data_IF_097433169462
#
_entry.id   IF_097433169462
#
_cell.length_a   1.000
_cell.length_b   1.000
_cell.length_c   1.000
_cell.angle_alpha   90.00
_cell.angle_beta   90.00
_cell.angle_gamma   90.00
#
_symmetry.space_group_name_H-M   'P 1'
#
loop_
_entity.id
_entity.type
_entity.pdbx_description
1 polymer ?
#
# COMPACT_ATOMS: atom_id res chain seq x y z
N UNK A 1 13.83 -18.90 14.57
CA UNK A 1 13.16 -18.63 12.53
C UNK A 1 12.20 -18.26 12.34
N UNK A 2 12.20 -16.89 11.66
CA UNK A 2 11.63 -16.73 11.06
C UNK A 2 9.96 -17.51 9.74
N UNK A 3 9.13 -17.64 10.19
CA UNK A 3 8.31 -18.15 9.13
C UNK A 3 8.12 -17.69 7.51
N UNK A 4 7.23 -16.24 8.21
CA UNK A 4 7.30 -15.76 6.65
C UNK A 4 8.11 -14.59 6.92
N UNK A 5 9.20 -13.36 6.19
CA UNK A 5 9.06 -11.99 6.57
C UNK A 5 8.79 -11.45 4.89
N UNK A 6 7.76 -10.14 5.14
CA UNK A 6 7.07 -9.31 4.47
C UNK A 6 7.89 -8.02 4.80
N UNK A 7 8.57 -7.44 3.49
CA UNK A 7 9.19 -6.06 3.24
C UNK A 7 9.10 -5.12 2.27
N UNK A 8 8.51 -4.21 2.78
CA UNK A 8 8.03 -2.79 2.08
C UNK A 8 6.12 -3.66 1.01
N UNK A 9 5.44 -4.29 2.08
CA UNK A 9 4.10 -4.58 1.51
C UNK A 9 3.22 -3.28 1.66
N UNK A 10 2.96 -2.71 0.40
CA UNK A 10 1.34 -1.75 0.27
C UNK A 10 0.42 -2.84 -0.48
N UNK A 11 -0.72 -2.32 0.11
CA UNK A 11 -1.87 -2.50 -0.93
C UNK A 11 -3.33 -1.48 -0.97
N UNK A 12 -3.44 -1.65 -2.01
CA UNK A 12 -4.53 -0.51 -2.36
C UNK A 12 -5.42 -1.35 -3.02
N UNK A 13 -7.00 -0.97 -2.26
CA UNK A 13 -7.94 -1.69 -2.56
C UNK A 13 -9.16 -0.43 -3.27
N UNK A 14 -9.32 -1.18 -4.88
CA UNK A 14 -9.65 -0.39 -5.78
C UNK A 14 -10.19 -1.34 -7.17
N UNK A 15 -10.46 -0.33 -8.26
CA UNK A 15 -10.33 -0.93 -9.77
C UNK A 15 -8.96 -0.46 -10.66
N UNK A 16 -8.73 0.68 -10.23
CA UNK A 16 -7.27 1.66 -10.77
C UNK A 16 -5.95 1.59 -9.75
N UNK A 17 -5.47 0.18 -9.45
CA UNK A 17 -4.55 0.23 -8.25
C UNK A 17 -3.36 1.01 -9.51
N UNK A 18 -2.79 0.95 -10.50
CA UNK A 18 -1.70 1.29 -10.97
C UNK A 18 -1.67 3.20 -10.98
N UNK A 19 -3.16 3.27 -10.96
CA UNK A 19 -3.22 5.19 -11.01
C UNK A 19 -2.84 5.01 -8.81
N UNK A 20 -3.13 4.68 -7.82
CA UNK A 20 -2.76 4.72 -6.60
C UNK A 20 -1.39 4.38 -6.88
N UNK A 21 -1.03 3.69 -7.34
CA UNK A 21 0.64 3.20 -7.12
C UNK A 21 1.32 4.77 -7.58
N UNK A 22 0.75 5.07 -8.63
CA UNK A 22 1.79 6.26 -9.70
C UNK A 22 1.57 7.41 -7.90
N UNK A 23 0.19 7.97 -7.99
CA UNK A 23 0.73 8.75 -6.50
C UNK A 23 1.19 8.60 -5.54
N UNK A 24 1.16 7.27 -4.73
CA UNK A 24 1.77 6.63 -4.00
C UNK A 24 3.50 7.43 -4.07
N UNK A 25 3.71 7.07 -5.33
CA UNK A 25 5.30 7.03 -5.49
C UNK A 25 5.62 8.48 -5.80
N UNK A 26 4.50 9.39 -6.00
CA UNK A 26 4.49 11.12 -5.78
C UNK A 26 4.42 11.19 -4.05
N UNK A 27 4.76 10.43 -2.93
CA UNK A 27 4.54 10.89 -1.96
C UNK A 27 3.08 12.01 -1.51
N UNK A 28 2.51 11.18 -2.45
CA UNK A 28 0.64 11.79 -1.87
C UNK A 28 0.22 11.37 -0.94
N UNK A 29 -0.61 11.89 -0.49
CA UNK A 29 -0.99 11.39 1.00
C UNK A 29 -2.37 10.49 0.58
N UNK A 30 -2.80 9.49 1.33
CA UNK A 30 -3.42 8.41 1.46
C UNK A 30 -5.37 8.99 0.93
N UNK A 31 -5.24 10.06 1.55
CA UNK A 31 -6.77 10.80 1.51
C UNK A 31 -6.59 11.57 -0.30
N UNK A 32 -5.81 12.19 -0.45
CA UNK A 32 -5.42 12.38 -1.88
C UNK A 32 -5.87 11.57 -3.07
N UNK A 33 -4.46 10.24 -2.55
CA UNK A 33 -5.27 8.97 -3.50
C UNK A 33 -6.75 8.73 -3.65
N UNK A 34 -7.33 8.46 -2.67
CA UNK A 34 -8.55 8.58 -2.64
C UNK A 34 -9.58 8.99 -3.25
N UNK A 35 -9.60 10.34 -2.80
CA UNK A 35 -9.99 12.06 -3.92
C UNK A 35 -9.88 11.51 -4.98
N UNK A 36 -8.37 11.33 -5.58
CA UNK A 36 -8.24 11.41 -7.20
C UNK A 36 -8.74 9.95 -7.96
N UNK A 37 -8.41 8.95 -7.40
CA UNK A 37 -8.46 8.04 -7.63
C UNK A 37 -9.73 7.02 -7.53
N UNK A 38 -10.37 7.46 -6.55
CA UNK A 38 -11.91 6.52 -5.80
C UNK A 38 -11.03 5.41 -5.03
N UNK A 39 -9.86 5.15 -5.00
CA UNK A 39 -8.64 3.52 -4.09
C UNK A 39 -8.45 4.40 -2.61
N UNK A 40 -8.49 2.85 -2.01
CA UNK A 40 -8.55 3.05 -0.56
C UNK A 40 -6.92 2.45 -0.46
N UNK A 41 -5.75 3.31 0.08
CA UNK A 41 -4.45 2.85 0.43
C UNK A 41 -4.88 2.30 1.67
N UNK A 42 -4.94 0.99 1.94
CA UNK A 42 -5.17 -0.03 3.20
C UNK A 42 -3.84 -0.07 4.26
N UNK A 43 -2.55 -0.45 2.97
CA UNK A 43 -1.51 -0.43 4.18
C UNK A 43 -0.39 0.31 2.78
N UNK A 44 0.81 1.01 3.78
CA UNK A 44 1.82 1.64 3.25
C UNK A 44 2.67 1.29 3.61
N UNK A 45 4.06 1.04 2.73
CA UNK A 45 5.44 0.09 3.60
C UNK A 45 5.33 -0.83 4.92
N UNK A 46 4.71 -1.65 4.66
CA UNK A 46 4.54 -2.18 6.23
C UNK A 46 5.78 -3.73 5.94
N UNK A 47 6.36 -3.59 7.15
CA UNK A 47 6.95 -5.06 6.93
C UNK A 47 6.33 -5.97 8.37
N UNK A 48 6.39 -6.81 8.12
CA UNK A 48 5.94 -8.12 8.93
C UNK A 48 6.95 -9.39 9.26
N UNK A 49 6.95 -9.78 10.37
CA UNK A 49 7.98 -11.10 10.58
C UNK A 49 6.67 -12.00 11.66
N UNK A 50 6.44 -13.23 10.73
CA UNK A 50 5.98 -14.16 11.71
C UNK A 50 7.11 -15.17 12.18
N UNK A 51 6.40 -15.04 13.41
CA UNK A 51 7.42 -16.05 14.14
C UNK A 51 6.38 -17.45 14.29
N UNK A 52 7.48 -18.43 14.47
CA UNK A 52 6.80 -20.02 14.52
C UNK A 52 6.40 -20.15 15.83
#
# INVERSE_FOLDING_TARGET
>A
MDAITIENLDVVFGQQQSQALALLDQSKSRQEIIDETGQVVGVDNVSLSVKR
#
